data_IF_937414951348
#
_entry.id   IF_937414951348
#
_cell.length_a   1.000
_cell.length_b   1.000
_cell.length_c   1.000
_cell.angle_alpha   90.00
_cell.angle_beta   90.00
_cell.angle_gamma   90.00
#
_symmetry.space_group_name_H-M   'P 1'
#
loop_
_entity.id
_entity.type
_entity.pdbx_description
1 polymer ?
#
# COMPACT_ATOMS: atom_id res chain seq x y z
N UNK A 1 -5.55 4.24 36.87
CA UNK A 1 -5.47 4.65 37.56
C UNK A 1 -6.33 6.19 37.25
N UNK A 2 -6.83 6.41 38.51
CA UNK A 2 -8.23 7.29 38.01
C UNK A 2 -7.41 9.16 37.94
N UNK A 3 -7.45 9.52 37.01
CA UNK A 3 -7.79 10.78 36.61
C UNK A 3 -7.99 12.00 37.92
N UNK A 4 -8.93 11.87 38.59
CA UNK A 4 -9.93 12.27 39.49
C UNK A 4 -9.08 12.51 41.07
N UNK A 5 -8.26 11.02 41.56
CA UNK A 5 -7.84 10.90 42.28
C UNK A 5 -6.23 11.48 42.21
N UNK A 6 -5.69 11.62 41.02
CA UNK A 6 -4.37 12.56 40.94
C UNK A 6 -4.66 14.46 40.84
N UNK A 7 -6.00 14.59 40.48
CA UNK A 7 -6.21 15.71 40.28
C UNK A 7 -6.25 16.70 41.86
N UNK A 8 -6.98 15.63 42.96
CA UNK A 8 -7.55 15.85 44.11
C UNK A 8 -6.04 15.92 45.12
N UNK A 9 -4.81 15.31 44.77
CA UNK A 9 -3.80 14.78 45.54
C UNK A 9 -3.15 16.53 45.12
N UNK A 10 -2.73 16.57 43.58
CA UNK A 10 -2.10 18.06 43.14
C UNK A 10 -3.07 19.07 44.20
N UNK A 11 -4.35 19.38 44.15
CA UNK A 11 -5.01 20.02 44.64
C UNK A 11 -4.69 20.33 46.33
N UNK A 12 -4.61 19.34 46.82
CA UNK A 12 -4.46 18.98 48.36
C UNK A 12 -2.94 19.39 48.52
N UNK A 13 -1.95 18.75 47.71
CA UNK A 13 -0.63 19.71 47.87
C UNK A 13 -0.48 20.96 47.59
N UNK A 14 -0.87 21.15 47.04
CA UNK A 14 -0.98 22.82 46.72
C UNK A 14 -1.13 23.63 47.92
N UNK A 15 -2.54 23.19 48.27
CA UNK A 15 -3.06 23.77 49.84
C UNK A 15 -2.00 24.11 50.41
N UNK A 16 -1.34 23.10 50.69
CA UNK A 16 -0.33 22.75 51.67
C UNK A 16 1.13 23.13 51.34
N UNK A 17 1.22 23.30 50.17
CA UNK A 17 2.24 24.00 49.75
C UNK A 17 2.29 25.55 50.46
N UNK A 18 1.57 26.04 49.89
CA UNK A 18 1.03 27.55 49.94
C UNK A 18 0.70 27.96 51.32
N UNK A 19 0.46 26.92 52.54
CA UNK A 19 0.43 27.24 53.53
C UNK A 19 1.90 27.23 54.13
N UNK A 20 3.11 26.36 53.91
CA UNK A 20 4.16 25.86 54.16
C UNK A 20 5.12 27.40 53.92
N UNK A 21 4.76 27.90 52.74
CA UNK A 21 5.27 29.29 52.27
C UNK A 21 4.80 30.68 53.06
N UNK A 22 3.49 30.46 53.81
CA UNK A 22 2.88 31.30 54.80
C UNK A 22 3.72 31.07 55.65
N UNK A 23 4.07 30.36 56.39
CA UNK A 23 4.25 29.59 57.34
C UNK A 23 6.07 30.60 57.68
N UNK A 24 6.78 29.62 56.38
CA UNK A 24 8.45 30.31 55.95
C UNK A 24 8.48 31.64 56.17
N UNK A 25 7.42 32.91 55.58
CA UNK A 25 7.12 34.28 55.16
C UNK A 25 7.30 34.62 56.60
N UNK A 26 6.46 33.63 57.37
CA UNK A 26 6.40 34.14 58.96
C UNK A 26 7.51 34.35 59.68
N UNK A 27 7.97 33.28 59.46
CA UNK A 27 9.57 32.96 60.21
C UNK A 27 10.44 33.70 59.47
N UNK A 28 10.36 33.94 58.69
CA UNK A 28 11.70 34.67 58.26
C UNK A 28 11.45 36.26 58.26
N UNK A 29 10.15 36.65 58.55
CA UNK A 29 9.71 38.05 59.30
C UNK A 29 9.97 37.97 60.73
N UNK A 30 9.94 36.87 61.23
CA UNK A 30 10.15 36.56 63.12
C UNK A 30 11.81 36.41 63.15
N UNK A 31 12.33 36.45 62.20
CA UNK A 31 14.24 36.08 62.67
C UNK A 31 14.54 37.62 61.61
N UNK A 32 14.14 38.14 61.19
CA UNK A 32 14.30 39.51 60.40
C UNK A 32 14.27 40.80 61.63
N UNK A 33 13.27 40.06 62.32
CA UNK A 33 12.36 41.17 63.55
C UNK A 33 13.32 40.81 64.47
N UNK A 34 13.68 39.11 65.01
CA UNK A 34 14.72 39.24 66.00
C UNK A 34 16.04 40.00 65.74
N UNK A 35 16.94 39.68 64.75
CA UNK A 35 17.73 40.28 63.77
C UNK A 35 18.02 41.73 64.10
N UNK A 36 16.86 42.29 63.60
CA UNK A 36 16.63 44.07 63.83
C UNK A 36 16.97 44.84 65.73
N UNK A 37 15.60 43.81 66.43
CA UNK A 37 15.31 44.21 67.41
C UNK A 37 16.69 44.23 68.95
N UNK A 38 17.71 43.12 68.46
CA UNK A 38 18.95 43.11 69.53
C UNK A 38 20.07 43.91 68.41
N UNK A 39 19.64 44.74 67.40
CA UNK A 39 21.03 44.79 66.49
C UNK A 39 21.12 46.93 67.73
N UNK A 40 23.03 46.87 67.57
CA UNK A 40 22.94 48.28 68.02
C UNK A 40 22.28 49.19 67.31
N UNK A 41 21.91 48.64 65.53
CA UNK A 41 21.61 49.59 64.92
C UNK A 41 19.73 50.54 64.91
N UNK A 42 19.28 49.89 66.01
CA UNK A 42 17.94 50.66 66.32
C UNK A 42 18.39 51.91 67.58
N UNK A 43 19.27 51.59 68.44
CA UNK A 43 19.68 52.56 69.25
C UNK A 43 20.26 53.74 68.78
N UNK A 44 21.15 53.77 67.80
CA UNK A 44 21.52 54.53 66.84
C UNK A 44 21.23 56.17 66.42
N UNK A 45 19.80 55.83 65.92
CA UNK A 45 18.98 56.95 65.94
C UNK A 45 18.21 57.46 66.59
N UNK A 46 17.98 56.26 68.29
CA UNK A 46 17.79 57.37 69.70
C UNK A 46 18.76 58.16 69.76
N UNK A 47 19.77 57.76 70.03
CA UNK A 47 21.07 58.44 70.52
C UNK A 47 21.31 59.56 69.45
N UNK A 48 21.37 59.70 67.88
CA UNK A 48 21.54 60.92 67.50
C UNK A 48 20.50 61.45 67.59
N UNK A 49 19.25 61.56 67.38
CA UNK A 49 17.99 62.05 68.20
C UNK A 49 18.59 62.87 69.52
N UNK A 50 18.94 62.11 70.42
CA UNK A 50 19.03 62.83 72.00
C UNK A 50 20.20 63.93 71.73
N UNK A 51 21.21 63.77 70.68
CA UNK A 51 22.75 64.57 70.56
C UNK A 51 21.98 65.86 69.77
N UNK A 52 20.82 65.84 69.14
CA UNK A 52 20.12 66.71 68.62
C UNK A 52 19.49 67.48 69.23
N UNK A 53 19.04 67.19 70.58
CA UNK A 53 17.95 67.61 71.42
C UNK A 53 18.79 68.33 72.22
N UNK A 54 19.94 68.05 72.82
CA UNK A 54 20.62 68.61 73.51
C UNK A 54 21.73 69.74 72.77
N UNK A 55 22.38 69.54 71.69
CA UNK A 55 22.60 70.61 70.80
C UNK A 55 21.97 71.68 70.62
N UNK A 56 20.83 71.85 71.06
CA UNK A 56 19.88 72.40 70.89
C UNK A 56 19.72 73.72 72.04
N UNK A 57 20.10 73.36 73.14
CA UNK A 57 19.90 73.67 74.38
C UNK A 57 21.04 74.13 74.94
N UNK A 58 22.21 73.06 74.27
CA UNK A 58 23.90 73.14 75.63
C UNK A 58 25.20 73.48 74.28
N UNK A 59 26.14 74.02 74.61
CA UNK A 59 27.13 74.38 73.85
C UNK A 59 27.70 72.82 74.00
N UNK A 60 28.95 72.87 72.41
CA UNK A 60 29.56 71.22 72.37
C UNK A 60 30.47 71.10 73.39
N UNK A 61 30.84 71.79 74.34
CA UNK A 61 31.75 71.71 75.71
C UNK A 61 30.68 71.04 77.00
N UNK A 62 29.67 71.30 76.61
CA UNK A 62 28.80 70.44 78.01
C UNK A 62 28.79 68.99 78.35
N UNK A 63 28.96 68.14 79.39
CA UNK A 63 29.53 67.07 79.71
C UNK A 63 28.67 65.73 78.76
N UNK A 64 27.25 65.72 79.04
CA UNK A 64 26.70 65.42 78.57
C UNK A 64 26.47 65.29 76.95
N UNK A 65 27.04 66.25 76.08
CA UNK A 65 26.84 66.28 75.03
C UNK A 65 28.44 65.76 74.61
N UNK A 66 29.40 65.58 75.10
CA UNK A 66 30.22 64.41 74.92
C UNK A 66 30.25 63.10 75.31
N UNK A 67 29.10 62.77 75.65
CA UNK A 67 29.07 61.70 76.80
C UNK A 67 28.37 60.78 75.81
N UNK A 68 27.35 61.90 74.87
CA UNK A 68 26.17 60.99 74.22
C UNK A 68 26.95 60.58 72.52
N UNK A 69 27.82 62.08 72.49
CA UNK A 69 29.12 61.71 71.02
C UNK A 69 30.07 60.76 71.39
N UNK A 70 30.04 60.00 72.18
CA UNK A 70 31.32 59.43 72.70
C UNK A 70 30.55 57.63 72.92
N UNK A 71 29.49 57.82 73.25
CA UNK A 71 27.81 56.47 72.89
C UNK A 71 28.13 56.16 71.41
N UNK A 72 27.84 57.35 70.87
CA UNK A 72 27.53 57.13 69.22
C UNK A 72 28.83 56.51 68.76
N UNK A 73 30.03 56.92 69.08
CA UNK A 73 31.26 55.98 68.80
C UNK A 73 31.66 55.02 68.98
N UNK A 74 31.61 54.59 70.21
CA UNK A 74 31.90 53.33 70.71
C UNK A 74 30.20 52.27 69.82
N UNK A 75 29.08 53.03 69.72
CA UNK A 75 28.46 52.01 69.07
C UNK A 75 28.61 51.95 67.86
N UNK A 76 28.89 53.04 66.81
CA UNK A 76 29.45 52.91 65.51
C UNK A 76 30.60 51.81 65.38
N UNK A 77 31.26 51.91 66.35
CA UNK A 77 32.89 50.81 65.90
C UNK A 77 32.01 49.86 66.44
N UNK A 78 31.61 49.34 67.22
CA UNK A 78 30.78 48.38 67.54
C UNK A 78 29.91 47.25 66.35
N UNK A 79 29.33 48.42 65.25
CA UNK A 79 28.57 48.78 64.08
C UNK A 79 29.38 47.86 63.35
N UNK A 80 30.51 48.52 62.89
CA UNK A 80 31.21 48.49 61.91
C UNK A 80 32.58 47.45 62.30
N UNK A 81 32.58 46.86 63.30
CA UNK A 81 33.36 45.53 63.71
C UNK A 81 32.29 44.41 63.43
N UNK A 82 30.99 44.74 63.31
CA UNK A 82 30.20 43.58 63.13
C UNK A 82 29.56 42.53 64.34
N UNK A 83 30.39 42.99 65.64
CA UNK A 83 30.54 41.95 66.62
C UNK A 83 29.08 41.87 67.64
N UNK A 84 28.11 42.77 67.55
CA UNK A 84 26.48 43.20 67.68
C UNK A 84 25.87 42.18 67.09
N UNK A 85 25.52 41.96 65.82
CA UNK A 85 25.38 41.13 64.64
C UNK A 85 25.28 39.55 64.99
N UNK A 86 26.88 39.52 65.25
CA UNK A 86 27.48 38.03 65.18
C UNK A 86 26.28 37.33 66.96
N UNK A 87 26.64 38.61 67.42
CA UNK A 87 26.44 37.12 69.33
C UNK A 87 24.73 37.29 68.99
N UNK A 88 23.61 37.86 68.19
CA UNK A 88 22.28 37.84 67.64
C UNK A 88 22.09 35.84 67.04
N UNK A 89 23.60 36.11 65.89
CA UNK A 89 23.04 34.80 65.01
C UNK A 89 23.74 33.59 65.99
N UNK A 90 24.82 33.63 67.14
CA UNK A 90 25.02 32.91 67.84
C UNK A 90 23.49 32.15 69.32
N UNK A 91 22.57 33.10 68.93
CA UNK A 91 21.49 32.57 70.09
C UNK A 91 20.53 31.31 69.57
N UNK A 92 20.65 30.62 70.80
CA UNK A 92 19.73 29.17 70.65
C UNK A 92 18.60 29.10 70.46
N UNK A 93 18.04 30.05 70.70
CA UNK A 93 16.67 30.62 69.49
C UNK A 93 16.66 30.68 68.41
N UNK A 94 17.50 31.51 67.84
CA UNK A 94 17.83 31.33 66.60
C UNK A 94 18.26 30.18 65.57
N UNK A 95 19.12 29.55 66.73
CA UNK A 95 19.57 28.47 65.74
C UNK A 95 18.63 27.26 65.41
N UNK A 96 17.71 27.34 66.59
CA UNK A 96 16.11 26.64 66.22
C UNK A 96 15.35 26.90 65.10
N UNK A 97 14.79 28.07 65.31
CA UNK A 97 14.28 28.93 64.13
C UNK A 97 14.73 28.42 62.80
N UNK A 98 16.45 29.07 63.04
CA UNK A 98 16.67 28.55 60.91
C UNK A 98 17.04 26.86 61.07
N UNK A 99 16.45 25.81 61.82
CA UNK A 99 16.83 24.43 62.08
C UNK A 99 15.31 24.53 61.17
N UNK A 100 14.40 24.64 61.68
CA UNK A 100 12.77 24.34 61.59
C UNK A 100 12.47 25.42 59.75
N UNK A 101 13.09 26.41 59.57
CA UNK A 101 13.29 27.28 58.64
C UNK A 101 13.73 26.30 57.41
N UNK A 102 15.27 25.36 57.31
CA UNK A 102 15.28 24.79 56.50
C UNK A 102 14.87 23.18 56.40
N UNK A 103 13.88 22.58 57.49
CA UNK A 103 13.31 21.92 57.51
C UNK A 103 12.07 21.74 56.54
N UNK A 104 11.70 23.22 56.70
CA UNK A 104 10.01 23.71 56.07
C UNK A 104 10.57 24.12 54.21
N UNK A 105 11.94 24.26 54.10
CA UNK A 105 12.01 24.61 52.86
C UNK A 105 12.62 23.02 52.00
N UNK A 106 13.21 22.03 52.73
CA UNK A 106 13.07 20.45 52.39
C UNK A 106 11.40 20.44 52.12
N UNK A 107 10.87 20.78 53.01
CA UNK A 107 9.67 19.59 52.83
C UNK A 107 8.88 20.93 51.53
N UNK A 108 8.97 21.87 51.29
CA UNK A 108 8.21 22.86 50.17
C UNK A 108 8.79 21.94 49.15
N UNK A 109 10.39 21.47 48.80
CA UNK A 109 10.74 21.30 47.57
C UNK A 109 10.29 19.72 47.19
N UNK A 110 9.85 19.07 48.44
CA UNK A 110 9.75 17.46 48.05
C UNK A 110 8.47 18.08 47.43
N UNK A 111 7.33 18.76 48.14
CA UNK A 111 6.19 19.05 47.99
C UNK A 111 6.04 19.31 46.52
N UNK A 112 6.91 20.30 45.83
CA UNK A 112 7.19 20.62 44.68
C UNK A 112 7.66 19.58 43.86
N UNK A 113 8.03 19.06 43.80
CA UNK A 113 8.86 17.49 43.42
C UNK A 113 7.15 16.63 42.79
N UNK A 114 6.77 16.17 43.79
CA UNK A 114 5.29 15.27 44.29
C UNK A 114 4.64 16.25 43.12
N UNK A 115 4.12 17.34 42.93
CA UNK A 115 3.29 18.22 42.29
C UNK A 115 3.51 17.98 41.18
N UNK A 116 4.74 18.34 40.82
CA UNK A 116 5.54 17.76 39.19
C UNK A 116 5.22 16.70 38.70
N UNK A 117 5.65 15.72 39.63
CA UNK A 117 5.42 14.20 38.74
C UNK A 117 3.75 14.21 38.80
N UNK A 118 2.88 14.33 39.63
CA UNK A 118 1.59 13.96 39.32
C UNK A 118 0.71 15.06 38.27
N UNK A 119 1.19 16.38 38.49
CA UNK A 119 0.98 17.00 36.86
C UNK A 119 1.84 16.11 35.70
N UNK A 120 2.79 15.60 35.65
CA UNK A 120 3.15 15.03 34.70
C UNK A 120 2.55 13.64 34.03
N UNK A 121 2.58 13.27 34.81
CA UNK A 121 1.40 11.71 34.88
C UNK A 121 -0.11 12.51 34.25
N UNK A 122 -0.49 13.28 34.87
CA UNK A 122 -1.96 13.65 34.95
C UNK A 122 -1.87 13.83 33.24
N UNK A 123 -0.61 14.70 32.68
CA UNK A 123 -0.50 15.56 31.32
C UNK A 123 -0.58 13.94 30.22
N UNK A 124 -0.22 12.74 30.64
CA UNK A 124 0.08 12.20 29.68
C UNK A 124 -1.00 10.89 30.09
N UNK A 125 -1.58 11.03 30.54
CA UNK A 125 -3.20 10.38 31.21
C UNK A 125 -3.62 10.33 29.28
N UNK A 126 -3.83 11.53 28.91
CA UNK A 126 -4.94 11.59 27.87
C UNK A 126 -4.27 11.01 26.57
N UNK A 127 -2.97 10.99 26.36
CA UNK A 127 -2.27 10.55 25.22
C UNK A 127 -1.97 8.96 25.50
N UNK A 128 -1.61 8.41 26.56
CA UNK A 128 -1.63 6.76 27.12
C UNK A 128 -3.48 6.45 26.96
N UNK A 129 -4.50 6.80 26.85
CA UNK A 129 -5.94 6.89 26.68
C UNK A 129 -6.44 6.73 25.44
N UNK A 130 -5.85 7.96 24.34
CA UNK A 130 -6.21 7.57 23.15
C UNK A 130 -5.72 6.37 22.70
N UNK A 131 -4.36 5.93 22.96
CA UNK A 131 -3.26 4.91 22.44
C UNK A 131 -4.25 3.69 22.99
N UNK A 132 -4.50 3.23 23.62
CA UNK A 132 -5.33 2.35 24.19
C UNK A 132 -6.63 1.96 23.74
N UNK A 133 -7.58 3.25 23.36
CA UNK A 133 -8.98 3.21 22.54
C UNK A 133 -8.14 2.99 21.21
N UNK A 134 -7.04 3.23 20.69
CA UNK A 134 -6.50 3.03 19.17
C UNK A 134 -6.59 1.62 19.05
N UNK A 135 -5.47 0.75 20.18
CA UNK A 135 -5.32 -0.52 19.80
C UNK A 135 -6.94 -1.47 20.42
N UNK A 136 -7.56 -1.34 21.19
CA UNK A 136 -8.90 -2.29 21.46
C UNK A 136 -9.35 -1.77 20.09
N UNK A 137 -9.72 -0.77 19.09
CA UNK A 137 -10.38 -0.58 17.77
C UNK A 137 -9.96 -1.70 16.94
N UNK A 138 -8.07 -1.35 16.99
CA UNK A 138 -7.38 -2.50 16.04
C UNK A 138 -7.85 -3.98 16.12
N UNK A 139 -7.74 -3.88 17.38
CA UNK A 139 -7.78 -5.63 18.05
C UNK A 139 -9.13 -6.18 17.85
N UNK A 140 -10.42 -5.24 18.03
CA UNK A 140 -11.90 -5.38 17.08
C UNK A 140 -11.65 -5.55 16.18
N UNK A 141 -11.28 -4.82 15.29
CA UNK A 141 -11.65 -5.04 13.91
C UNK A 141 -10.54 -6.38 13.20
N UNK A 142 -8.91 -6.70 14.01
CA UNK A 142 -8.91 -7.76 13.71
C UNK A 142 -9.76 -9.01 14.10
N UNK A 143 -9.97 -8.82 15.12
CA UNK A 143 -10.93 -10.02 15.62
C UNK A 143 -12.01 -10.08 14.54
N UNK A 144 -12.98 -9.62 13.91
CA UNK A 144 -13.70 -9.31 13.30
C UNK A 144 -13.47 -10.26 11.77
N UNK A 145 -12.42 -9.66 10.95
CA UNK A 145 -11.87 -9.83 9.93
C UNK A 145 -11.42 -11.71 9.81
N UNK A 146 -10.99 -11.85 11.32
CA UNK A 146 -10.56 -13.17 11.57
C UNK A 146 -11.46 -13.76 11.49
N UNK A 147 -12.47 -13.62 12.24
CA UNK A 147 -13.85 -14.57 12.08
C UNK A 147 -14.54 -14.64 11.04
N UNK A 148 -14.59 -13.81 10.17
CA UNK A 148 -14.90 -13.48 9.09
C UNK A 148 -14.04 -14.28 8.05
N UNK A 149 -13.25 -14.35 8.10
CA UNK A 149 -12.01 -15.80 7.22
C UNK A 149 -12.28 -16.54 7.47
N UNK A 150 -12.74 -17.11 9.05
CA UNK A 150 -12.47 -18.26 9.42
C UNK A 150 -14.14 -19.09 9.10
N UNK A 151 -14.82 -18.00 8.95
CA UNK A 151 -16.48 -18.51 8.29
C UNK A 151 -16.35 -18.68 7.05
N UNK A 152 -15.55 -17.69 5.86
CA UNK A 152 -15.38 -18.33 4.27
C UNK A 152 -14.52 -19.28 4.44
N UNK A 153 -13.53 -19.82 5.42
CA UNK A 153 -13.19 -21.10 5.57
C UNK A 153 -13.99 -22.31 5.32
N UNK A 154 -15.00 -22.00 6.25
CA UNK A 154 -15.67 -23.21 6.63
C UNK A 154 -16.49 -23.17 5.88
N UNK A 155 -17.49 -22.30 5.02
CA UNK A 155 -18.35 -22.26 3.64
C UNK A 155 -17.23 -22.72 2.71
N UNK A 156 -16.24 -22.70 2.18
CA UNK A 156 -15.45 -22.85 1.28
C UNK A 156 -15.20 -25.01 1.33
N UNK A 157 -14.83 -25.46 2.92
CA UNK A 157 -14.90 -26.53 3.04
C UNK A 157 -16.06 -27.28 3.02
N UNK A 158 -17.14 -26.98 3.31
CA UNK A 158 -18.63 -27.28 2.84
C UNK A 158 -18.72 -27.24 1.19
N UNK A 159 -18.51 -26.08 0.33
CA UNK A 159 -19.07 -26.32 -0.88
C UNK A 159 -17.43 -27.24 -1.31
N UNK A 160 -16.50 -27.80 -1.18
CA UNK A 160 -15.37 -28.53 -1.45
C UNK A 160 -16.50 -30.08 -1.18
N UNK A 161 -16.79 -30.18 0.43
CA UNK A 161 -17.21 -31.51 0.54
C UNK A 161 -18.96 -32.16 -0.82
N UNK A 162 -19.10 -30.89 -0.52
CA UNK A 162 -20.24 -30.78 -2.12
C UNK A 162 -20.46 -31.07 -3.29
N UNK A 163 -19.27 -30.22 -3.79
CA UNK A 163 -18.73 -30.58 -5.17
C UNK A 163 -18.07 -32.11 -5.19
N UNK A 164 -17.81 -32.82 -4.29
CA UNK A 164 -17.04 -34.25 -4.15
C UNK A 164 -18.20 -35.30 -3.95
N UNK A 165 -19.50 -34.65 -3.66
CA UNK A 165 -20.83 -35.40 -3.02
C UNK A 165 -21.50 -35.48 -4.85
N UNK A 166 -21.42 -34.33 -5.01
CA UNK A 166 -22.40 -33.91 -5.94
C UNK A 166 -21.84 -34.72 -7.09
N UNK A 167 -20.15 -35.02 -7.06
CA UNK A 167 -19.65 -35.76 -8.28
C UNK A 167 -19.58 -37.39 -7.62
N UNK A 168 -20.52 -37.74 -7.08
CA UNK A 168 -20.58 -38.68 -6.55
C UNK A 168 -22.58 -39.44 -6.50
N UNK A 169 -23.56 -38.64 -7.10
CA UNK A 169 -24.90 -38.44 -7.25
C UNK A 169 -24.60 -38.49 -8.68
N UNK A 170 -25.06 -39.84 -8.98
CA UNK A 170 -25.56 -40.52 -9.87
C UNK A 170 -26.56 -39.69 -11.46
N UNK A 171 -25.98 -39.83 -12.10
CA UNK A 171 -25.84 -39.25 -13.38
C UNK A 171 -27.18 -39.52 -14.22
N UNK A 172 -28.18 -39.03 -14.10
CA UNK A 172 -29.46 -39.38 -14.82
C UNK A 172 -28.88 -38.25 -16.03
N UNK A 173 -28.86 -39.49 -16.81
CA UNK A 173 -28.97 -38.47 -18.41
C UNK A 173 -30.60 -38.55 -19.21
N UNK A 174 -31.08 -37.15 -18.83
CA UNK A 174 -31.89 -36.84 -19.48
C UNK A 174 -32.45 -36.61 -20.76
N UNK A 175 -31.19 -36.11 -21.59
CA UNK A 175 -31.01 -36.33 -22.95
C UNK A 175 -30.06 -36.75 -23.34
N UNK A 176 -29.82 -38.01 -24.21
CA UNK A 176 -28.56 -38.59 -24.97
C UNK A 176 -28.28 -37.49 -25.75
N UNK A 177 -26.87 -37.32 -26.29
CA UNK A 177 -25.86 -36.58 -27.43
C UNK A 177 -26.80 -37.13 -28.62
N UNK A 178 -26.85 -36.56 -29.51
CA UNK A 178 -27.50 -37.15 -30.77
C UNK A 178 -26.05 -36.70 -31.57
N UNK A 179 -25.74 -37.53 -32.24
CA UNK A 179 -24.52 -37.95 -33.06
C UNK A 179 -25.73 -36.87 -34.67
N UNK A 180 -24.54 -35.67 -34.83
CA UNK A 180 -25.00 -34.93 -35.91
C UNK A 180 -25.24 -35.94 -37.45
N UNK A 181 -26.37 -36.38 -38.21
CA UNK A 181 -26.81 -36.86 -39.54
C UNK A 181 -26.02 -35.89 -40.63
N UNK A 182 -25.09 -34.70 -39.97
CA UNK A 182 -24.14 -34.56 -41.62
C UNK A 182 -23.18 -33.94 -41.06
N UNK A 183 -21.58 -34.56 -41.51
CA UNK A 183 -20.44 -33.54 -40.68
C UNK A 183 -20.61 -31.99 -41.71
N UNK A 184 -20.31 -30.97 -40.01
CA UNK A 184 -20.23 -30.27 -40.00
C UNK A 184 -18.91 -29.73 -40.45
N UNK A 185 -18.10 -30.52 -40.78
CA UNK A 185 -16.63 -29.49 -41.97
C UNK A 185 -15.79 -30.96 -42.07
N UNK A 186 -15.66 -31.30 -43.48
CA UNK A 186 -15.74 -29.88 -44.58
C UNK A 186 -16.93 -29.70 -45.42
N UNK A 187 -17.21 -28.98 -46.26
CA UNK A 187 -18.48 -28.91 -47.23
C UNK A 187 -17.56 -29.91 -48.58
N UNK A 188 -17.47 -31.40 -48.36
CA UNK A 188 -17.30 -32.20 -49.56
C UNK A 188 -17.97 -31.64 -51.02
N UNK A 189 -18.71 -30.98 -51.26
CA UNK A 189 -19.41 -30.48 -52.64
C UNK A 189 -18.52 -29.41 -52.95
N UNK A 190 -17.99 -28.63 -51.98
CA UNK A 190 -17.69 -26.99 -52.35
C UNK A 190 -15.76 -27.69 -53.20
N UNK A 191 -15.17 -28.58 -52.54
CA UNK A 191 -14.42 -29.20 -52.62
C UNK A 191 -14.44 -29.84 -54.24
N UNK A 192 -15.07 -30.81 -54.20
CA UNK A 192 -15.08 -31.45 -55.51
C UNK A 192 -15.51 -30.57 -56.90
N UNK A 193 -16.49 -29.06 -56.75
CA UNK A 193 -16.62 -28.24 -57.83
C UNK A 193 -15.40 -27.65 -57.78
N UNK A 194 -15.25 -27.06 -57.22
CA UNK A 194 -13.62 -26.61 -56.86
C UNK A 194 -12.24 -27.17 -58.14
N UNK A 195 -12.30 -28.71 -57.54
CA UNK A 195 -11.56 -29.60 -58.51
C UNK A 195 -12.03 -29.47 -59.72
N UNK A 196 -13.39 -29.84 -60.40
CA UNK A 196 -13.59 -29.72 -61.53
C UNK A 196 -13.20 -28.80 -62.07
N UNK A 197 -13.47 -27.04 -61.84
CA UNK A 197 -13.13 -26.39 -62.13
C UNK A 197 -12.00 -26.14 -62.56
N UNK A 198 -10.73 -26.78 -61.51
CA UNK A 198 -9.55 -26.33 -61.55
C UNK A 198 -8.80 -27.29 -62.46
N UNK A 199 -9.79 -28.30 -62.64
CA UNK A 199 -9.61 -29.49 -63.81
C UNK A 199 -9.41 -28.85 -64.81
N UNK A 200 -10.41 -28.47 -65.32
CA UNK A 200 -11.34 -27.57 -66.70
C UNK A 200 -10.18 -26.31 -66.72
N UNK A 201 -10.02 -25.66 -66.08
CA UNK A 201 -8.93 -24.64 -66.36
C UNK A 201 -7.52 -25.04 -66.46
N UNK A 202 -7.33 -25.98 -65.72
CA UNK A 202 -5.78 -26.53 -66.12
C UNK A 202 -5.60 -27.49 -67.12
N UNK A 203 -6.57 -28.29 -68.07
CA UNK A 203 -6.48 -28.83 -69.37
C UNK A 203 -6.71 -28.14 -70.33
N UNK A 204 -7.79 -26.81 -70.48
CA UNK A 204 -6.99 -25.74 -71.14
C UNK A 204 -6.02 -25.16 -71.25
N UNK A 205 -5.79 -24.78 -69.91
CA UNK A 205 -4.42 -23.92 -69.96
C UNK A 205 -2.90 -25.27 -70.93
N UNK A 206 -3.18 -26.02 -70.42
CA UNK A 206 -2.07 -27.60 -70.95
C UNK A 206 -2.39 -27.71 -72.53
N UNK A 207 -3.50 -27.72 -73.15
CA UNK A 207 -3.30 -27.18 -74.21
C UNK A 207 -3.30 -26.46 -74.98
N UNK A 208 -3.43 -25.18 -74.17
CA UNK A 208 -2.79 -23.73 -74.82
C UNK A 208 -1.44 -23.98 -74.65
N UNK A 209 -0.56 -24.05 -73.91
CA UNK A 209 0.59 -24.13 -73.74
C UNK A 209 1.26 -25.13 -74.90
N UNK A 210 0.62 -26.53 -74.76
CA UNK A 210 1.49 -27.30 -75.58
C UNK A 210 1.40 -26.71 -77.32
N UNK A 211 0.25 -26.16 -77.50
CA UNK A 211 0.09 -25.11 -78.16
C UNK A 211 0.76 -24.64 -79.16
N UNK A 212 1.18 -23.58 -78.32
CA UNK A 212 2.25 -22.26 -78.12
C UNK A 212 3.30 -22.88 -78.49
N UNK A 213 3.96 -23.63 -77.53
CA UNK A 213 5.19 -24.59 -77.32
C UNK A 213 5.69 -25.87 -78.90
N UNK A 214 4.49 -25.59 -79.79
CA UNK A 214 4.09 -26.84 -80.73
C UNK A 214 4.94 -25.52 -82.51
N UNK A 215 6.27 -25.43 -82.39
CA UNK A 215 6.60 -24.39 -83.30
C UNK A 215 6.21 -25.41 -85.06
N UNK A 216 5.29 -26.14 -85.44
CA UNK A 216 5.52 -27.04 -86.65
C UNK A 216 4.52 -26.14 -87.20
N UNK A 217 5.11 -25.57 -88.39
CA UNK A 217 4.30 -24.98 -89.61
C UNK A 217 3.46 -26.28 -90.26
N UNK A 218 1.84 -25.47 -90.13
CA UNK A 218 1.13 -26.66 -90.64
C UNK A 218 -0.06 -26.71 -91.56
N UNK A 219 0.39 -25.50 -91.96
CA UNK A 219 -1.12 -24.48 -92.94
C UNK A 219 -0.09 -23.91 -93.86
N UNK A 220 -0.38 -23.91 -94.72
CA UNK A 220 0.51 -22.79 -95.93
C UNK A 220 0.14 -22.19 -96.19
N UNK A 221 -0.89 -21.15 -95.42
CA UNK A 221 -0.73 -20.06 -95.17
C UNK A 221 0.31 -19.25 -94.31
N UNK A 222 0.52 -20.21 -93.18
CA UNK A 222 1.69 -19.95 -92.18
C UNK A 222 2.76 -19.66 -93.13
N UNK A 223 2.87 -20.81 -93.80
CA UNK A 223 4.93 -20.56 -94.41
C UNK A 223 4.45 -18.98 -95.12
N UNK A 224 3.57 -18.36 -96.44
CA UNK A 224 3.62 -17.44 -97.11
C UNK A 224 3.84 -16.22 -96.38
N UNK A 225 3.25 -15.61 -94.79
CA UNK A 225 3.80 -14.99 -94.01
C UNK A 225 4.96 -15.12 -93.68
N UNK A 226 5.65 -15.98 -93.38
CA UNK A 226 6.86 -16.39 -93.20
C UNK A 226 7.79 -15.56 -94.36
N UNK A 227 7.06 -15.10 -95.26
CA UNK A 227 8.59 -14.66 -96.78
C UNK A 227 9.02 -15.40 -97.64
N UNK A 228 8.98 -17.28 -97.16
CA UNK A 228 9.02 -17.76 -98.10
C UNK A 228 8.17 -18.14 -99.30
N UNK A 229 8.51 -18.80 -100.40
CA UNK A 229 8.35 -18.88 -101.75
C UNK A 229 7.98 -20.84 -101.73
N UNK A 230 6.59 -20.82 -101.58
CA UNK A 230 5.56 -21.95 -101.56
C UNK A 230 6.20 -22.33 -102.93
N UNK A 231 7.08 -23.91 -103.54
CA UNK A 231 7.73 -24.23 -104.79
C UNK A 231 6.44 -25.48 -105.14
N UNK A 232 5.85 -25.93 -104.22
CA UNK A 232 5.15 -27.12 -104.05
C UNK A 232 4.50 -27.68 -102.99
N UNK A 233 2.94 -27.90 -102.84
CA UNK A 233 2.18 -28.54 -102.20
C UNK A 233 2.12 -30.04 -102.57
N UNK A 234 2.57 -30.90 -101.29
CA UNK A 234 2.23 -31.77 -101.19
C UNK A 234 0.92 -32.38 -100.52
N UNK A 235 -0.24 -32.92 -101.70
CA UNK A 235 -1.44 -33.55 -101.31
C UNK A 235 -1.51 -34.47 -100.02
N UNK A 236 -2.15 -34.07 -99.15
CA UNK A 236 -2.02 -35.09 -98.02
C UNK A 236 -2.76 -36.86 -98.37
N UNK A 237 -2.37 -37.72 -99.09
CA UNK A 237 -2.68 -38.71 -99.29
C UNK A 237 -3.18 -39.59 -98.12
N UNK A 238 -4.51 -39.72 -97.89
CA UNK A 238 -5.46 -40.37 -96.28
C UNK A 238 -4.83 -41.87 -97.26
N UNK A 239 -4.16 -42.78 -96.49
CA UNK A 239 -3.74 -44.09 -96.54
C UNK A 239 -5.32 -44.62 -95.57
N UNK A 240 -5.82 -45.27 -96.14
CA UNK A 240 -6.92 -46.09 -95.40
C UNK A 240 -6.39 -46.58 -93.90
N UNK A 241 -5.37 -47.44 -94.20
CA UNK A 241 -4.92 -48.29 -93.46
C UNK A 241 -4.30 -47.50 -92.26
N UNK A 242 -3.77 -45.73 -92.57
CA UNK A 242 -3.46 -45.16 -91.27
C UNK A 242 -4.57 -44.75 -90.23
N UNK A 243 -5.50 -43.94 -91.28
CA UNK A 243 -6.62 -43.91 -90.94
C UNK A 243 -7.40 -44.55 -89.90
N UNK A 244 -6.96 -45.94 -90.25
CA UNK A 244 -8.26 -46.57 -89.07
C UNK A 244 -7.18 -47.38 -88.07
N UNK A 245 -5.60 -46.79 -88.34
CA UNK A 245 -4.57 -47.41 -87.34
C UNK A 245 -4.69 -45.77 -86.10
N UNK A 246 -4.83 -44.40 -86.65
CA UNK A 246 -5.33 -43.44 -86.04
C UNK A 246 -6.84 -43.25 -84.98
N UNK A 247 -7.56 -44.12 -85.81
CA UNK A 247 -9.20 -43.66 -84.91
C UNK A 247 -9.42 -44.73 -84.18
N UNK A 248 -8.14 -46.02 -84.34
CA UNK A 248 -7.90 -47.28 -82.96
C UNK A 248 -7.18 -45.92 -81.63
N UNK A 249 -6.21 -45.34 -81.79
CA UNK A 249 -5.58 -45.12 -80.77
C UNK A 249 -6.76 -43.31 -80.33
N UNK A 250 -7.11 -42.81 -80.86
CA UNK A 250 -8.04 -41.80 -80.81
C UNK A 250 -9.42 -42.70 -80.12
N UNK A 251 -9.57 -43.06 -80.65
CA UNK A 251 -11.24 -44.09 -79.95
C UNK A 251 -10.65 -44.52 -78.01
N UNK A 252 -9.57 -45.32 -77.91
CA UNK A 252 -8.38 -45.68 -76.90
C UNK A 252 -8.57 -43.90 -75.85
N UNK A 253 -8.21 -42.90 -76.61
CA UNK A 253 -8.24 -41.85 -75.44
C UNK A 253 -9.42 -41.15 -74.62
N UNK A 254 -10.46 -41.60 -76.12
CA UNK A 254 -12.02 -40.95 -75.84
C UNK A 254 -12.60 -42.07 -74.67
N UNK A 255 -11.95 -43.76 -75.03
CA UNK A 255 -13.15 -44.37 -74.03
C UNK A 255 -12.02 -44.30 -72.78
N UNK A 256 -11.02 -44.20 -72.75
CA UNK A 256 -9.93 -43.53 -71.45
C UNK A 256 -10.58 -42.12 -70.57
N UNK A 257 -10.98 -40.84 -71.53
CA UNK A 257 -11.31 -39.96 -71.18
C UNK A 257 -13.05 -39.99 -70.49
N UNK A 258 -13.97 -41.42 -71.32
CA UNK A 258 -14.99 -40.81 -70.89
C UNK A 258 -14.79 -41.97 -69.51
N UNK A 259 -13.97 -43.20 -69.14
CA UNK A 259 -14.34 -43.70 -68.06
C UNK A 259 -13.89 -42.85 -67.12
N UNK A 260 -12.97 -42.28 -66.99
CA UNK A 260 -12.38 -40.54 -65.75
C UNK A 260 -13.25 -39.74 -65.71
N UNK A 261 -14.10 -39.62 -66.56
CA UNK A 261 -15.39 -38.70 -66.71
C UNK A 261 -16.46 -39.57 -65.84
N UNK A 262 -16.98 -40.61 -66.30
CA UNK A 262 -17.73 -41.70 -65.27
C UNK A 262 -17.41 -41.97 -63.71
N UNK A 263 -15.79 -42.11 -63.42
CA UNK A 263 -15.37 -41.89 -62.17
C UNK A 263 -15.59 -40.43 -61.54
N UNK A 264 -15.42 -39.49 -61.81
CA UNK A 264 -16.22 -38.29 -61.28
C UNK A 264 -17.36 -38.22 -60.74
N UNK A 265 -17.99 -38.49 -61.72
CA UNK A 265 -19.28 -38.77 -61.78
C UNK A 265 -20.41 -39.44 -61.15
N UNK A 266 -19.80 -40.42 -61.00
CA UNK A 266 -19.83 -41.71 -59.40
C UNK A 266 -19.19 -41.20 -58.29
N UNK A 267 -18.27 -40.33 -57.99
CA UNK A 267 -17.95 -40.25 -56.70
C UNK A 267 -19.01 -38.78 -56.29
N UNK A 268 -19.56 -38.01 -57.32
CA UNK A 268 -20.28 -36.96 -57.13
C UNK A 268 -21.85 -37.44 -56.29
N UNK A 269 -22.23 -38.77 -57.22
CA UNK A 269 -23.24 -39.50 -57.35
C UNK A 269 -23.55 -39.99 -55.29
N UNK A 270 -22.35 -40.80 -55.13
CA UNK A 270 -22.06 -41.49 -53.95
C UNK A 270 -22.65 -40.23 -52.85
N UNK A 271 -21.28 -39.26 -52.95
CA UNK A 271 -21.70 -38.29 -51.88
C UNK A 271 -23.24 -37.07 -51.83
N UNK A 272 -23.78 -37.09 -52.93
CA UNK A 272 -25.44 -36.79 -53.08
C UNK A 272 -26.22 -37.20 -52.09
N UNK A 273 -26.39 -38.68 -52.62
CA UNK A 273 -26.71 -39.66 -51.66
C UNK A 273 -26.44 -40.13 -50.27
N UNK A 274 -24.97 -39.41 -49.81
CA UNK A 274 -25.28 -39.64 -48.31
C UNK A 274 -24.33 -40.95 -48.09
N UNK A 275 -23.96 -41.82 -48.79
CA UNK A 275 -23.06 -42.38 -49.07
C UNK A 275 -22.19 -42.70 -48.93
N UNK A 276 -21.45 -42.98 -47.64
CA UNK A 276 -20.28 -42.75 -46.90
C UNK A 276 -19.37 -43.52 -47.46
N UNK A 277 -19.01 -43.72 -48.70
CA UNK A 277 -18.18 -44.41 -49.37
C UNK A 277 -16.35 -44.50 -49.19
N UNK A 278 -16.44 -42.63 -49.42
CA UNK A 278 -15.24 -42.10 -49.37
C UNK A 278 -14.83 -42.34 -47.72
N UNK A 279 -15.51 -42.00 -46.84
CA UNK A 279 -15.21 -42.56 -45.58
C UNK A 279 -14.70 -43.85 -45.20
N UNK A 280 -14.93 -45.00 -45.34
CA UNK A 280 -15.24 -46.10 -45.34
C UNK A 280 -13.76 -46.62 -46.36
N UNK A 281 -13.27 -45.99 -47.29
CA UNK A 281 -12.07 -46.00 -48.13
C UNK A 281 -10.44 -45.52 -47.35
N UNK A 282 -10.94 -43.98 -47.15
CA UNK A 282 -10.13 -43.48 -46.31
C UNK A 282 -9.95 -44.11 -44.95
N UNK A 283 -10.72 -44.42 -43.72
CA UNK A 283 -10.16 -45.19 -43.15
C UNK A 283 -9.81 -46.51 -42.93
N UNK A 284 -10.25 -47.25 -44.09
CA UNK A 284 -8.85 -48.92 -44.24
C UNK A 284 -7.88 -48.49 -44.75
N UNK A 285 -7.32 -47.11 -45.20
CA UNK A 285 -5.43 -46.74 -44.97
C UNK A 285 -4.94 -46.11 -43.95
N UNK A 286 -5.80 -45.37 -43.04
CA UNK A 286 -5.50 -44.56 -42.17
C UNK A 286 -5.39 -45.59 -40.36
N UNK A 287 -5.21 -46.82 -40.84
CA UNK A 287 -5.47 -47.93 -39.70
C UNK A 287 -4.55 -48.90 -39.16
#
# INVERSE_FOLDING_TARGET
>A
MDPSLLLKDINDSQQRLDELRIRQTQLETALAGLGKANSAQSNMPVLQKRLQELQLQYTDSYPEVQRVKEDIRALGEQLKSGKGITKSVDSPEYAKLASELRALRQAETNLGNNIARNRGLLHSIPAAKATLDSLEREKSSQKTLYEAMLARQGQSEVSKQMEVQDKSTIFRVVDPAVLPYKPVSPDRVKIILMGILAGIGGGLGLVMLKDQMDKTVKDVDMARQFGFPVLAVIPRIEDPQLLVLQAKRDRKLYIAAGAYFSLILAVLATEVTGIAAISKIISRFSS
#
